data_IF_873631474682
#
_entry.id   IF_873631474682
#
_cell.length_a   1.000
_cell.length_b   1.000
_cell.length_c   1.000
_cell.angle_alpha   90.00
_cell.angle_beta   90.00
_cell.angle_gamma   90.00
#
_symmetry.space_group_name_H-M   'P 1'
#
loop_
_entity.id
_entity.type
_entity.pdbx_description
1 polymer ?
#
# COMPACT_ATOMS: atom_id res chain seq x y z
N UNK A 1 16.82 5.99 -4.26
CA UNK A 1 16.55 6.36 -5.31
C UNK A 1 15.38 6.06 -6.04
N UNK A 2 15.34 4.68 -6.54
CA UNK A 2 14.00 4.24 -6.94
C UNK A 2 12.59 4.16 -6.14
N UNK A 3 13.01 3.83 -4.76
CA UNK A 3 11.81 3.97 -3.82
C UNK A 3 10.99 5.31 -3.64
N UNK A 4 12.15 6.25 -4.07
CA UNK A 4 11.61 7.77 -4.10
C UNK A 4 10.80 8.15 -5.37
N UNK A 5 11.31 7.80 -6.50
CA UNK A 5 10.64 7.68 -7.99
C UNK A 5 8.90 6.74 -7.84
N UNK A 6 9.31 6.07 -6.73
CA UNK A 6 7.66 4.81 -6.77
C UNK A 6 6.99 5.63 -6.33
N UNK A 7 7.49 6.26 -4.95
CA UNK A 7 6.36 5.98 -3.53
C UNK A 7 6.01 7.85 -3.62
N UNK A 8 7.15 8.82 -3.73
CA UNK A 8 7.32 10.25 -3.92
C UNK A 8 6.29 10.84 -5.29
N UNK A 9 6.11 10.40 -6.41
CA UNK A 9 5.87 10.58 -7.55
C UNK A 9 4.57 11.25 -7.19
N UNK A 10 4.26 12.42 -7.95
CA UNK A 10 3.35 13.11 -7.75
C UNK A 10 2.72 13.11 -9.18
N UNK A 11 2.98 12.61 -10.16
CA UNK A 11 2.31 12.55 -11.48
C UNK A 11 1.08 11.17 -11.50
N UNK A 12 0.56 11.09 -12.12
CA UNK A 12 0.09 10.14 -12.54
C UNK A 12 -1.52 9.98 -11.51
N UNK A 13 -2.22 8.86 -11.47
CA UNK A 13 -3.54 8.53 -10.91
C UNK A 13 -3.25 8.03 -9.80
N UNK A 14 -2.56 7.78 -8.84
CA UNK A 14 -2.14 6.99 -7.84
C UNK A 14 -1.61 7.95 -7.02
N UNK A 15 -2.49 8.53 -5.79
CA UNK A 15 -2.25 9.28 -4.71
C UNK A 15 -1.22 8.65 -4.01
N UNK A 16 -0.25 9.38 -3.42
CA UNK A 16 0.72 8.69 -2.07
C UNK A 16 0.21 7.79 -1.14
N UNK A 17 -1.04 8.26 -0.93
CA UNK A 17 -1.80 7.01 0.22
C UNK A 17 -2.04 5.77 -0.37
N UNK A 18 -2.34 5.79 -1.67
CA UNK A 18 -2.60 4.76 -2.35
C UNK A 18 -1.63 3.59 -2.79
N UNK A 19 -0.57 4.68 -2.95
CA UNK A 19 0.85 4.09 -3.09
C UNK A 19 1.30 3.55 -1.41
N UNK A 20 1.18 3.75 -0.57
CA UNK A 20 1.27 3.23 0.88
C UNK A 20 0.27 2.01 0.84
N UNK A 21 -0.75 2.19 0.42
CA UNK A 21 -1.68 1.25 0.65
C UNK A 21 -1.60 -0.27 0.11
N UNK A 22 -1.20 0.15 -1.01
CA UNK A 22 -0.42 -0.98 -2.07
C UNK A 22 0.86 -2.09 -0.93
N UNK A 23 1.59 -1.05 -0.74
CA UNK A 23 3.03 -1.77 0.39
C UNK A 23 2.51 -2.06 1.38
N UNK A 24 1.69 -1.78 2.62
CA UNK A 24 0.73 -1.97 3.57
C UNK A 24 0.11 -3.78 3.37
N UNK A 25 -0.14 -3.52 2.15
CA UNK A 25 -1.15 -5.10 2.22
C UNK A 25 -0.65 -5.77 1.39
N UNK A 26 0.21 -5.59 0.76
CA UNK A 26 1.69 -6.73 -0.04
C UNK A 26 2.20 -6.65 1.21
N UNK A 27 3.06 -6.29 2.02
CA UNK A 27 3.78 -6.53 3.12
C UNK A 27 3.37 -7.66 3.97
N UNK A 28 1.53 -7.02 4.33
CA UNK A 28 0.92 -8.02 5.29
C UNK A 28 0.57 -9.70 4.43
N UNK A 29 0.92 -9.74 3.78
CA UNK A 29 1.15 -10.80 2.75
C UNK A 29 2.27 -11.77 2.94
N UNK A 30 3.36 -10.82 2.79
CA UNK A 30 4.66 -11.99 3.02
C UNK A 30 4.88 -11.32 4.46
N UNK A 31 4.69 -11.05 5.35
CA UNK A 31 4.37 -10.87 6.97
C UNK A 31 5.95 -10.17 7.54
N UNK A 32 6.11 -8.92 7.09
CA UNK A 32 7.04 -8.27 7.35
C UNK A 32 6.50 -7.55 8.13
N UNK A 33 7.11 -7.38 9.26
CA UNK A 33 6.42 -6.31 10.52
C UNK A 33 6.90 -4.77 10.51
N UNK A 34 8.33 -4.92 9.77
CA UNK A 34 8.96 -3.89 9.61
C UNK A 34 8.03 -2.93 8.66
N UNK A 35 7.50 -3.47 7.48
CA UNK A 35 7.06 -2.85 6.53
C UNK A 35 5.74 -2.46 6.70
N UNK A 36 4.99 -3.37 7.65
CA UNK A 36 3.86 -2.91 7.62
C UNK A 36 3.32 -2.29 8.86
N UNK A 37 4.33 -2.07 9.75
CA UNK A 37 3.80 -1.09 10.98
C UNK A 37 4.46 0.14 10.36
N UNK A 38 5.57 0.65 9.26
CA UNK A 38 6.35 1.96 9.64
C UNK A 38 5.28 2.34 7.85
N UNK A 39 4.78 1.50 6.95
CA UNK A 39 3.96 2.14 5.68
C UNK A 39 2.82 2.03 6.35
N UNK A 40 2.00 1.03 7.10
CA UNK A 40 0.76 1.99 7.98
C UNK A 40 0.46 2.93 8.87
N UNK A 41 1.85 3.18 8.80
CA UNK A 41 1.70 4.72 9.61
C UNK A 41 1.75 5.91 8.39
N UNK A 42 2.08 5.71 7.65
CA UNK A 42 2.45 6.63 6.34
C UNK A 42 1.19 6.69 5.62
N UNK A 43 0.82 5.35 5.60
CA UNK A 43 -1.10 5.34 5.15
C UNK A 43 -2.06 5.67 6.15
N UNK A 44 -1.86 5.70 7.11
CA UNK A 44 -2.90 6.50 8.09
C UNK A 44 -2.65 8.05 8.03
N UNK A 45 -1.27 8.58 7.23
CA UNK A 45 -0.93 9.88 7.72
C UNK A 45 -1.43 10.99 6.34
N UNK A 46 -1.04 10.23 5.51
CA UNK A 46 -1.94 10.48 4.10
C UNK A 46 -3.38 10.32 3.96
N UNK A 47 -3.96 9.51 4.44
CA UNK A 47 -5.05 8.88 4.10
C UNK A 47 -6.24 9.76 5.16
N UNK A 48 -5.28 10.20 5.99
CA UNK A 48 -6.45 10.63 7.25
C UNK A 48 -7.12 9.54 7.91
N UNK A 49 -7.24 8.46 8.00
CA UNK A 49 -7.85 7.45 8.31
C UNK A 49 -7.46 6.30 9.47
N UNK A 50 -7.84 7.11 11.03
CA UNK A 50 -6.51 5.48 11.75
C UNK A 50 -6.87 4.53 11.76
N UNK A 51 -8.05 4.12 10.90
CA UNK A 51 -8.25 2.56 11.37
C UNK A 51 -8.03 1.71 10.07
N UNK A 52 -7.11 2.23 8.73
CA UNK A 52 -7.19 1.69 7.55
C UNK A 52 -6.26 0.84 7.47
N UNK A 53 -5.13 1.54 7.94
CA UNK A 53 -3.74 0.57 7.89
C UNK A 53 -4.17 -1.02 8.21
N UNK A 54 -5.21 -1.19 9.65
CA UNK A 54 -5.14 -2.47 9.74
C UNK A 54 -6.18 -3.20 9.32
N UNK A 55 -7.37 -2.48 8.95
CA UNK A 55 -8.18 -3.21 7.71
C UNK A 55 -7.24 -3.74 6.67
N UNK A 56 -6.74 -2.79 5.91
CA UNK A 56 -6.02 -3.95 4.54
C UNK A 56 -4.95 -5.08 5.07
N UNK A 57 -4.26 -4.64 5.99
CA UNK A 57 -3.23 -5.82 6.53
C UNK A 57 -3.99 -6.72 7.10
N UNK A 58 -5.08 -6.90 7.54
CA UNK A 58 -5.71 -7.95 7.77
C UNK A 58 -6.49 -8.67 6.92
N UNK A 59 -7.75 -8.05 6.49
CA UNK A 59 -7.93 -8.62 5.49
C UNK A 59 -9.12 -7.35 4.10
N UNK A 60 -8.40 -6.78 3.48
CA UNK A 60 -8.28 -5.85 2.65
C UNK A 60 -9.78 -5.93 1.97
N UNK A 61 -10.31 -7.16 1.36
CA UNK A 61 -11.67 -7.32 1.12
C UNK A 61 -12.93 -7.04 1.75
N UNK A 62 -12.58 -6.93 3.04
CA UNK A 62 -13.66 -6.25 3.83
C UNK A 62 -13.19 -4.76 4.89
N UNK A 63 -12.25 -4.49 3.96
CA UNK A 63 -11.76 -3.10 4.72
C UNK A 63 -13.26 -2.29 4.31
N UNK A 64 -13.72 -1.30 5.71
CA UNK A 64 -14.76 -0.67 5.41
C UNK A 64 -14.05 1.32 4.90
N UNK A 65 -13.01 1.67 5.04
CA UNK A 65 -12.13 2.71 4.82
C UNK A 65 -11.44 3.09 3.43
N UNK A 66 -11.56 1.90 2.27
CA UNK A 66 -10.84 1.93 1.45
C UNK A 66 -12.45 2.09 0.29
N UNK A 67 -12.00 2.79 -1.42
CA UNK A 67 -13.07 2.94 -2.14
C UNK A 67 -12.66 1.29 -3.17
N UNK A 68 -14.29 1.23 -3.88
CA UNK A 68 -14.24 0.31 -4.67
C UNK A 68 -13.30 0.83 -5.65
N UNK A 69 -12.69 1.69 -6.34
CA UNK A 69 -11.18 2.07 -6.79
C UNK A 69 -10.07 0.98 -6.28
N UNK A 70 -9.60 1.49 -4.60
CA UNK A 70 -9.02 1.12 -4.35
C UNK A 70 -8.50 -0.38 -3.88
N UNK A 71 -10.38 -0.62 -4.05
CA UNK A 71 -10.40 -2.63 -3.45
C UNK A 71 -10.06 -3.27 -4.92
N UNK A 72 -10.09 -2.40 -6.31
CA UNK A 72 -9.82 -2.96 -7.36
C UNK A 72 -8.12 -2.90 -7.49
N UNK A 73 -7.61 -2.22 -7.30
CA UNK A 73 -5.98 -1.64 -7.15
C UNK A 73 -5.68 -2.74 -6.30
N UNK A 74 -5.62 -2.99 -5.37
CA UNK A 74 -5.53 -3.90 -4.00
C UNK A 74 -5.52 -5.39 -4.73
N UNK A 75 -6.41 -5.81 -5.20
CA UNK A 75 -6.99 -7.47 -6.05
C UNK A 75 -5.71 -7.17 -7.18
N UNK A 76 -5.43 -6.79 -8.14
CA UNK A 76 -4.11 -6.53 -8.58
C UNK A 76 -2.92 -6.52 -8.11
N UNK A 77 -2.80 -5.41 -6.89
CA UNK A 77 -1.62 -6.00 -6.32
C UNK A 77 -1.35 -7.26 -5.88
N UNK A 78 -2.31 -7.67 -5.46
CA UNK A 78 -2.13 -8.67 -4.70
C UNK A 78 -2.24 -10.16 -5.43
N UNK A 79 -2.48 -10.04 -6.83
CA UNK A 79 -2.14 -10.89 -7.78
C UNK A 79 -1.00 -11.09 -8.25
N UNK A 80 -0.09 -9.69 -8.71
CA UNK A 80 1.21 -9.61 -8.34
C UNK A 80 2.15 -9.46 -7.66
N UNK A 81 1.74 -9.75 -6.57
CA UNK A 81 2.50 -10.43 -4.80
C UNK A 81 2.17 -11.87 -4.73
N UNK A 82 1.22 -12.69 -5.25
CA UNK A 82 1.59 -13.98 -4.88
C UNK A 82 1.33 -15.00 -6.30
N UNK A 83 0.39 -14.11 -7.75
CA UNK A 83 0.43 -15.02 -8.21
C UNK A 83 0.52 -14.12 -9.90
N UNK A 84 1.58 -13.05 -9.90
CA UNK A 84 2.13 -12.76 -11.07
C UNK A 84 2.14 -13.44 -12.39
N UNK A 85 2.50 -14.79 -12.29
CA UNK A 85 2.38 -15.75 -13.68
C UNK A 85 1.54 -15.76 -13.81
N UNK A 86 0.09 -15.57 -13.08
CA UNK A 86 -1.29 -15.78 -13.77
C UNK A 86 -2.01 -14.31 -14.44
N UNK A 87 -1.01 -13.64 -14.25
CA UNK A 87 -1.86 -12.40 -14.95
C UNK A 87 -1.89 -12.31 -16.09
N UNK A 88 -2.99 -11.71 -16.56
CA UNK A 88 -3.02 -11.65 -18.29
C UNK A 88 -4.17 -10.22 -18.68
N UNK A 89 -4.39 -10.21 -20.02
CA UNK A 89 -5.16 -8.43 -20.12
C UNK A 89 -6.54 -8.69 -19.64
N UNK A 90 -7.07 -9.53 -18.85
CA UNK A 90 -8.59 -9.55 -18.29
C UNK A 90 -8.17 -8.68 -17.13
N UNK A 91 -7.16 -9.14 -16.74
CA UNK A 91 -7.05 -8.51 -14.92
C UNK A 91 -7.01 -6.80 -14.90
N UNK A 92 -6.62 -6.11 -16.42
CA UNK A 92 -5.99 -4.86 -16.76
C UNK A 92 -7.68 -4.17 -16.77
N UNK A 93 -8.67 -4.56 -17.01
CA UNK A 93 -10.11 -4.15 -17.77
C UNK A 93 -10.66 -3.18 -16.45
N UNK A 94 -10.71 -4.23 -14.90
CA UNK A 94 -11.22 -2.91 -13.73
C UNK A 94 -10.84 -2.08 -13.77
N UNK A 95 -9.08 -2.12 -13.80
CA UNK A 95 -8.67 -1.07 -13.51
C UNK A 95 -8.52 0.12 -14.38
N UNK A 96 -8.61 -0.24 -15.76
CA UNK A 96 -8.85 0.97 -16.73
C UNK A 96 -10.58 1.35 -16.45
N UNK A 97 -11.29 0.54 -16.09
CA UNK A 97 -12.96 1.26 -15.46
C UNK A 97 -12.37 1.46 -14.50
N UNK A 98 -11.59 1.85 -13.49
CA UNK A 98 -11.98 2.89 -12.62
C UNK A 98 -10.73 3.69 -12.93
N UNK A 99 -10.36 4.49 -13.75
CA UNK A 99 -9.46 5.62 -14.33
C UNK A 99 -8.09 5.38 -14.05
N UNK A 100 -7.55 4.17 -13.66
CA UNK A 100 -6.50 3.61 -13.99
C UNK A 100 -5.81 3.57 -15.70
N UNK A 101 -4.70 3.81 -16.34
CA UNK A 101 -3.81 4.09 -17.11
C UNK A 101 -2.80 3.06 -17.33
N UNK A 102 -1.60 2.67 -18.19
CA UNK A 102 -1.29 1.31 -18.32
C UNK A 102 -0.23 2.16 -17.44
N UNK A 103 0.61 3.37 -17.56
CA UNK A 103 1.22 3.67 -16.58
C UNK A 103 0.91 3.71 -14.94
N UNK A 104 -0.38 4.17 -14.42
CA UNK A 104 -0.42 3.75 -13.04
C UNK A 104 -0.62 2.00 -12.71
N UNK A 105 -0.93 1.20 -14.01
CA UNK A 105 -0.52 -0.40 -13.85
C UNK A 105 0.66 -0.79 -13.69
N UNK A 106 1.58 -0.08 -14.19
CA UNK A 106 2.72 -0.35 -13.64
C UNK A 106 3.50 -0.17 -12.68
N UNK A 107 3.12 1.06 -12.05
CA UNK A 107 3.32 1.49 -10.82
C UNK A 107 3.14 0.73 -9.83
N UNK A 108 1.82 0.11 -9.94
CA UNK A 108 0.98 -0.42 -9.13
C UNK A 108 2.06 -2.08 -8.75
N UNK A 109 2.36 -2.43 -9.94
CA UNK A 109 3.34 -4.06 -10.32
C UNK A 109 4.32 -3.67 -9.34
N UNK A 110 5.09 -2.63 -9.63
CA UNK A 110 6.35 -2.20 -9.59
C UNK A 110 6.64 -1.79 -7.95
N UNK A 111 5.76 -1.12 -7.29
CA UNK A 111 5.62 -1.08 -6.07
C UNK A 111 5.57 -2.21 -5.45
N UNK A 112 4.76 -3.39 -5.87
CA UNK A 112 4.33 -4.48 -5.21
C UNK A 112 5.96 -5.35 -5.44
N UNK A 113 6.55 -5.23 -6.75
CA UNK A 113 7.64 -5.95 -6.60
C UNK A 113 8.90 -5.65 -6.24
N UNK A 114 8.84 -4.29 -5.68
CA UNK A 114 9.88 -3.44 -5.05
C UNK A 114 10.18 -3.69 -3.76
N UNK A 115 8.67 -3.43 -3.24
CA UNK A 115 8.65 -3.99 -1.62
C UNK A 115 8.57 -5.67 -1.52
N UNK A 116 8.25 -6.48 -2.59
CA UNK A 116 8.58 -8.00 -2.64
C UNK A 116 9.97 -8.21 -1.81
N UNK A 117 10.92 -7.41 -2.27
CA UNK A 117 12.37 -7.53 -2.43
C UNK A 117 12.29 -6.88 -0.67
N UNK A 118 12.00 -5.62 -0.66
CA UNK A 118 12.61 -4.88 0.84
C UNK A 118 11.56 -6.02 2.05
N UNK A 119 11.07 -6.52 1.71
CA UNK A 119 9.75 -7.42 2.71
C UNK A 119 10.83 -8.41 3.23
N UNK A 120 11.31 -8.82 2.23
CA UNK A 120 12.64 -10.07 2.22
C UNK A 120 13.49 -9.61 2.94
N UNK A 121 14.38 -8.26 2.64
CA UNK A 121 15.81 -7.80 3.52
C UNK A 121 15.46 -7.83 4.71
N UNK A 122 13.95 -7.07 4.49
CA UNK A 122 13.64 -6.42 6.46
C UNK A 122 13.92 -7.67 7.23
N UNK A 123 12.94 -8.64 6.53
CA UNK A 123 12.27 -9.59 7.37
C UNK A 123 13.82 -10.77 7.93
N UNK A 124 14.53 -10.95 6.77
CA UNK A 124 16.10 -11.58 6.74
C UNK A 124 16.64 -10.66 7.53
N UNK A 125 17.25 -9.22 7.99
CA UNK A 125 18.03 -8.74 8.42
C UNK A 125 17.64 -8.59 10.11
N UNK A 126 16.03 -8.40 10.45
CA UNK A 126 15.44 -8.74 11.46
C UNK A 126 15.48 -7.18 11.98
N UNK A 127 14.98 -6.21 10.94
CA UNK A 127 14.62 -5.02 11.16
C UNK A 127 13.46 -4.87 11.77
N UNK A 128 13.42 -3.69 13.13
CA UNK A 128 12.42 -3.58 13.78
C UNK A 128 12.04 -2.49 13.61
N UNK A 129 10.74 -2.21 13.77
CA UNK A 129 10.02 -0.76 13.64
C UNK A 129 10.34 -0.07 14.86
N UNK A 130 10.39 1.40 14.35
CA UNK A 130 10.55 2.66 15.74
C UNK A 130 9.11 2.11 16.18
N UNK A 131 9.22 2.36 17.51
CA UNK A 131 7.95 2.43 18.45
C UNK A 131 7.25 3.34 18.22
N UNK A 132 7.45 4.88 18.01
CA UNK A 132 6.87 5.78 17.62
C UNK A 132 5.97 5.52 16.15
N UNK A 133 6.35 4.69 15.37
CA UNK A 133 5.54 4.37 14.25
C UNK A 133 3.88 3.66 14.42
N UNK A 134 4.36 2.83 15.49
CA UNK A 134 2.99 2.05 15.81
C UNK A 134 1.50 3.18 16.18
N UNK A 135 1.76 4.29 16.40
CA UNK A 135 1.39 5.23 16.92
C UNK A 135 0.93 6.07 16.12
N UNK A 136 1.05 6.30 15.39
CA UNK A 136 1.79 7.75 14.02
C UNK A 136 0.20 7.34 13.53
N UNK A 137 -0.43 8.62 13.31
CA UNK A 137 -1.74 8.70 12.61
C UNK A 137 -2.96 7.96 13.33
N UNK A 138 -2.96 7.23 14.67
CA UNK A 138 -4.16 6.44 14.79
C UNK A 138 -4.80 7.45 15.45
N UNK A 139 -4.21 8.51 16.09
CA UNK A 139 -4.89 9.56 16.93
C UNK A 139 -5.22 10.80 15.99
N UNK A 140 -6.89 11.47 15.81
CA UNK A 140 -6.20 13.20 15.47
C UNK A 140 -5.94 13.37 16.10
N UNK A 141 -5.31 14.85 15.40
CA UNK A 141 -4.67 15.98 15.65
C UNK A 141 -5.81 16.53 17.22
N UNK A 142 -5.17 16.95 17.85
CA UNK A 142 -6.45 17.60 18.83
C UNK A 142 -6.49 19.35 17.63
N UNK A 143 -7.14 19.85 17.37
CA UNK A 143 -7.56 21.02 16.76
C UNK A 143 -7.09 22.33 17.82
N UNK A 144 -6.18 22.91 17.65
CA UNK A 144 -5.70 24.23 18.36
C UNK A 144 -6.74 24.97 18.87
N UNK A 145 -6.74 25.20 20.12
CA UNK A 145 -7.99 26.33 20.37
C UNK A 145 -7.36 27.08 19.64
N UNK A 146 -8.36 28.42 19.30
CA UNK A 146 -8.07 29.48 18.41
C UNK A 146 -7.62 30.36 19.73
#
# INVERSE_FOLDING_TARGET
AYHDALMLKEEGNLTKGEREMIVTTTSAANQCLYCVVAHGALLRIYEKKPLVADQVAVNYRKATDITPRQRAMLDFAMKVCERSHEINDDDFAPLHAHGFDDEDIWDIAAITAFFGLSNRIASFSGMQPNPEFYLMGRVPKEKKPA
#
